data_IF_157437263827
#
_entry.id   IF_157437263827
#
_cell.length_a   1.000
_cell.length_b   1.000
_cell.length_c   1.000
_cell.angle_alpha   90.00
_cell.angle_beta   90.00
_cell.angle_gamma   90.00
#
_symmetry.space_group_name_H-M   'P 1'
#
loop_
_entity.id
_entity.type
_entity.pdbx_description
1 polymer ?
#
# COMPACT_ATOMS: atom_id res chain seq x y z
N UNK A 1 21.22 6.50 1.50
CA UNK A 1 20.46 6.81 0.39
C UNK A 1 19.70 6.72 0.78
N UNK A 2 18.52 7.34 0.13
CA UNK A 2 16.83 7.59 -0.16
C UNK A 2 16.16 6.19 -0.90
N UNK A 3 14.94 5.92 -0.27
CA UNK A 3 13.87 5.29 -1.05
C UNK A 3 12.62 6.12 -1.25
N UNK A 4 12.41 6.20 -2.49
CA UNK A 4 11.22 6.83 -3.14
C UNK A 4 10.05 5.88 -3.24
N UNK A 5 8.73 6.06 -1.93
CA UNK A 5 8.01 5.48 -2.30
C UNK A 5 6.67 5.92 -2.78
N UNK A 6 5.91 5.74 -3.14
CA UNK A 6 4.81 5.62 -4.14
C UNK A 6 3.68 5.01 -3.16
N UNK A 7 2.65 5.55 -2.94
CA UNK A 7 1.55 4.83 -2.31
C UNK A 7 0.21 5.08 -2.86
N UNK A 8 -0.52 4.06 -3.39
CA UNK A 8 -1.92 4.39 -3.99
C UNK A 8 -2.61 3.46 -3.35
N UNK A 9 -3.92 3.76 -3.24
CA UNK A 9 -5.54 3.51 -3.46
C UNK A 9 -5.91 3.24 -4.37
N UNK A 10 -6.75 2.32 -4.55
CA UNK A 10 -7.42 1.65 -5.71
C UNK A 10 -9.11 2.42 -5.61
N UNK A 11 -10.07 2.36 -6.10
CA UNK A 11 -11.39 3.17 -6.03
C UNK A 11 -11.75 2.38 -4.76
N UNK A 12 -13.21 2.92 -4.22
CA UNK A 12 -13.70 2.52 -2.99
C UNK A 12 -12.80 2.18 -1.82
N UNK A 13 -11.98 2.50 -1.32
CA UNK A 13 -11.68 2.64 -0.36
C UNK A 13 -10.07 3.40 -0.05
N UNK A 14 -9.19 3.95 0.81
CA UNK A 14 -8.22 5.33 0.95
C UNK A 14 -7.05 4.27 1.90
N UNK A 15 -5.79 4.80 1.33
CA UNK A 15 -4.54 4.86 2.41
C UNK A 15 -4.21 5.63 2.64
N UNK A 16 -3.14 5.38 4.30
CA UNK A 16 -2.68 6.06 5.00
C UNK A 16 -1.32 5.73 5.20
N UNK A 17 0.07 5.79 5.01
CA UNK A 17 -0.11 7.90 4.25
C UNK A 17 -0.35 6.62 2.28
N UNK A 18 -0.36 8.23 1.72
CA UNK A 18 -1.00 7.96 0.58
C UNK A 18 -0.43 9.02 -0.57
N UNK A 19 0.57 8.54 -1.65
CA UNK A 19 0.99 9.89 -2.49
C UNK A 19 2.74 9.13 -2.06
N UNK A 20 3.67 10.31 -2.45
CA UNK A 20 4.96 9.67 -2.67
C UNK A 20 5.85 10.26 -1.08
N UNK A 21 6.62 9.54 -0.38
CA UNK A 21 7.16 9.66 0.00
C UNK A 21 8.62 9.50 -0.08
N UNK A 22 9.62 9.99 0.75
CA UNK A 22 11.07 10.02 0.31
C UNK A 22 11.67 9.38 1.67
N UNK A 23 12.18 8.25 2.05
CA UNK A 23 12.87 7.39 3.36
C UNK A 23 13.89 7.27 3.00
N UNK A 24 14.50 6.99 4.60
CA UNK A 24 15.97 6.37 4.59
C UNK A 24 15.47 4.80 4.05
N UNK A 25 16.74 4.50 3.58
CA UNK A 25 16.87 3.04 3.31
C UNK A 25 16.64 1.96 4.09
N UNK A 26 16.29 0.88 3.81
CA UNK A 26 15.61 0.18 5.38
C UNK A 26 14.58 0.28 6.28
N UNK A 27 14.04 1.53 6.06
CA UNK A 27 12.46 2.02 7.08
C UNK A 27 11.90 1.17 6.93
N UNK A 28 10.74 1.01 7.50
CA UNK A 28 9.67 0.27 7.71
C UNK A 28 8.48 1.65 7.48
N UNK A 29 7.79 1.31 6.32
CA UNK A 29 6.72 2.43 6.09
C UNK A 29 5.22 1.16 6.81
N UNK A 30 4.41 1.73 7.37
CA UNK A 30 3.46 1.16 7.97
C UNK A 30 2.16 1.74 7.09
N UNK A 31 1.19 0.97 6.30
CA UNK A 31 0.42 1.49 5.80
C UNK A 31 -0.86 0.68 6.12
N UNK A 32 -2.26 2.20 5.83
CA UNK A 32 -3.08 1.89 6.84
C UNK A 32 -4.30 2.00 5.68
N UNK A 33 -4.84 0.56 4.97
CA UNK A 33 -5.87 0.88 4.27
C UNK A 33 -7.41 0.79 4.98
N UNK A 34 -8.12 1.90 4.37
CA UNK A 34 -9.85 2.16 5.29
C UNK A 34 -10.75 1.76 3.69
N UNK A 35 -10.83 0.87 3.73
CA UNK A 35 -12.50 0.10 2.76
C UNK A 35 -13.43 1.41 3.01
N UNK A 36 -14.19 1.79 2.07
CA UNK A 36 -15.17 2.29 1.97
C UNK A 36 -16.84 1.27 2.88
N UNK A 37 -17.23 1.69 3.21
CA UNK A 37 -18.62 0.79 3.36
C UNK A 37 -19.11 0.22 2.01
N UNK A 38 -19.16 -1.13 2.65
CA UNK A 38 -19.63 -2.56 1.75
C UNK A 38 -18.48 -3.10 0.67
N UNK A 39 -17.28 -2.83 1.07
CA UNK A 39 -15.97 -2.78 0.90
C UNK A 39 -15.46 -3.60 1.64
N UNK A 40 -13.81 -4.04 1.11
CA UNK A 40 -12.90 -4.68 1.62
C UNK A 40 -11.47 -4.86 1.13
N UNK A 41 -10.25 -5.09 1.80
CA UNK A 41 -9.66 -5.03 0.93
C UNK A 41 -8.97 -6.09 0.59
N UNK A 42 -8.83 -6.06 -1.37
CA UNK A 42 -9.00 -7.61 -1.80
C UNK A 42 -7.14 -7.98 -2.27
N UNK A 43 -6.37 -6.72 -2.38
CA UNK A 43 -5.39 -7.20 -2.37
C UNK A 43 -4.09 -5.73 -2.60
N UNK A 44 -2.76 -6.33 -1.94
CA UNK A 44 -2.24 -5.49 -1.96
C UNK A 44 -0.89 -5.35 -2.85
N UNK A 45 -0.20 -4.81 -4.09
CA UNK A 45 0.84 -4.91 -4.73
C UNK A 45 1.91 -4.54 -4.49
N UNK A 46 3.43 -4.36 -4.62
CA UNK A 46 4.76 -3.61 -4.30
C UNK A 46 5.14 -4.12 -5.84
N UNK A 47 5.66 -2.98 -6.64
CA UNK A 47 6.03 -3.07 -7.92
C UNK A 47 5.33 -3.78 -9.21
N UNK A 48 4.20 -3.53 -8.78
CA UNK A 48 2.98 -4.64 -9.77
C UNK A 48 2.69 -5.68 -9.36
N UNK A 49 2.95 -6.27 -8.15
CA UNK A 49 3.59 -8.66 -8.19
C UNK A 49 2.69 -7.72 -6.74
N UNK A 50 1.48 -8.99 -6.90
CA UNK A 50 0.34 -9.58 -6.05
C UNK A 50 1.26 -9.74 -4.26
N UNK A 51 1.33 -8.97 -3.62
CA UNK A 51 2.07 -9.79 -2.32
C UNK A 51 0.77 -10.37 -1.51
N UNK A 52 -0.05 -9.56 -1.21
CA UNK A 52 -1.17 -10.29 0.31
C UNK A 52 -2.52 -9.44 0.21
N UNK A 53 -3.40 -10.54 0.85
CA UNK A 53 -4.83 -9.81 0.34
C UNK A 53 -5.92 -9.93 1.93
N UNK A 54 -6.57 -9.37 1.98
CA UNK A 54 -8.00 -9.50 2.40
C UNK A 54 -7.15 -8.88 4.03
N UNK A 55 -6.07 -8.00 4.36
CA UNK A 55 -5.51 -7.72 5.58
C UNK A 55 -5.66 -5.51 5.05
N UNK A 56 -6.05 -5.00 6.47
CA UNK A 56 -5.95 -3.63 6.52
C UNK A 56 -4.75 -2.90 6.78
N UNK A 57 -3.52 -3.71 7.51
CA UNK A 57 -2.39 -3.13 7.74
C UNK A 57 -1.21 -4.04 6.80
N UNK A 58 -0.77 -3.41 6.08
CA UNK A 58 0.20 -3.54 5.12
C UNK A 58 1.92 -2.75 5.69
N UNK A 59 2.38 -3.10 5.81
CA UNK A 59 3.92 -3.04 6.11
C UNK A 59 5.29 -3.47 5.06
N UNK A 60 6.13 -2.73 4.72
CA UNK A 60 6.65 -2.13 3.61
C UNK A 60 7.72 -1.81 4.20
N UNK A 61 9.67 -2.67 3.50
CA UNK A 61 10.62 -2.32 4.12
C UNK A 61 11.39 -1.38 2.50
N UNK A 62 11.53 -0.41 2.80
CA UNK A 62 12.22 0.23 2.03
C UNK A 62 13.64 -0.22 0.92
N UNK A 63 13.78 -1.39 0.15
CA UNK A 63 14.60 -1.95 -0.03
C UNK A 63 15.15 -1.55 -1.58
N UNK A 64 14.72 -0.38 -2.14
CA UNK A 64 15.33 -0.28 -3.36
C UNK A 64 15.13 1.47 -3.63
N UNK A 65 15.39 2.03 -4.76
CA UNK A 65 15.39 3.31 -5.04
C UNK A 65 14.06 3.82 -5.29
N UNK A 66 13.36 2.95 -5.88
CA UNK A 66 12.06 3.51 -6.09
C UNK A 66 11.00 2.29 -5.62
N UNK A 67 9.98 2.30 -5.39
CA UNK A 67 9.01 1.49 -4.98
C UNK A 67 7.57 1.86 -4.79
N UNK A 68 6.26 1.33 -6.02
CA UNK A 68 5.36 1.30 -5.85
C UNK A 68 4.93 0.34 -4.73
N UNK A 69 3.44 0.95 -3.92
CA UNK A 69 2.76 0.30 -3.14
C UNK A 69 1.12 0.50 -3.71
N UNK A 70 0.58 -0.43 -3.91
CA UNK A 70 -0.85 -0.37 -4.49
C UNK A 70 -2.10 -1.20 -3.51
N UNK A 71 -2.91 -0.51 -3.08
CA UNK A 71 -3.49 -1.61 -2.63
C UNK A 71 -5.52 -1.37 -3.62
N UNK A 72 -6.13 -2.58 -3.38
CA UNK A 72 -7.09 -2.70 -3.97
C UNK A 72 -8.28 -3.05 -3.25
N UNK A 73 -9.58 -2.48 -3.62
CA UNK A 73 -10.70 -3.20 -2.61
C UNK A 73 -11.84 -3.59 -3.49
N UNK A 74 -12.43 -4.65 -3.50
CA UNK A 74 -13.71 -5.26 -3.54
C UNK A 74 -14.99 -5.25 -2.54
N UNK A 75 -15.82 -5.47 -3.28
CA UNK A 75 -17.25 -5.50 -2.34
C UNK A 75 -17.37 -6.74 -1.40
N UNK A 76 -17.51 -6.60 -0.22
CA UNK A 76 -17.85 -7.31 0.47
C UNK A 76 -18.99 -8.65 -0.04
N UNK A 77 -18.49 -10.05 -0.15
CA UNK A 77 -19.37 -10.81 -0.05
C UNK A 77 -20.34 -11.29 0.43
#
# INVERSE_FOLDING_TARGET
>A
MTCHVKIKAGDNGRVSPQGELQVEESSHIYILAEPEPGYEVEMWYVNGNPFYGGTKQFRVTATSNELEVRVTFSKKQ
#
